data_IF_108128960113
#
_entry.id   IF_108128960113
#
_cell.length_a   1.000
_cell.length_b   1.000
_cell.length_c   1.000
_cell.angle_alpha   90.00
_cell.angle_beta   90.00
_cell.angle_gamma   90.00
#
_symmetry.space_group_name_H-M   'P 1'
#
loop_
_entity.id
_entity.type
_entity.pdbx_description
1 polymer ?
#
# COMPACT_ATOMS: atom_id res chain seq x y z
N UNK A 1 -15.27 29.03 9.83
CA UNK A 1 -15.98 28.19 11.32
C UNK A 1 -16.07 26.96 10.44
N UNK A 2 -16.68 27.34 9.06
CA UNK A 2 -17.21 25.86 8.05
C UNK A 2 -15.80 24.73 7.52
N UNK A 3 -14.62 25.77 7.61
CA UNK A 3 -13.63 25.20 7.11
C UNK A 3 -13.00 24.15 8.15
N UNK A 4 -13.11 24.86 9.39
CA UNK A 4 -12.18 23.81 10.81
C UNK A 4 -13.44 23.19 11.00
N UNK A 5 -14.48 23.23 10.67
CA UNK A 5 -15.46 21.83 10.57
C UNK A 5 -15.27 20.49 9.78
N UNK A 6 -14.77 21.32 7.93
CA UNK A 6 -14.40 20.22 7.18
C UNK A 6 -13.43 19.61 7.44
N UNK A 7 -12.21 20.53 8.26
CA UNK A 7 -10.65 19.70 8.27
C UNK A 7 -11.07 18.96 9.39
N UNK A 8 -11.48 19.10 10.72
CA UNK A 8 -12.03 18.11 11.77
C UNK A 8 -12.87 17.36 11.45
N UNK A 9 -13.80 17.34 10.17
CA UNK A 9 -14.14 16.19 9.95
C UNK A 9 -13.10 15.51 9.32
N UNK A 10 -12.77 15.84 8.55
CA UNK A 10 -11.64 14.83 7.28
C UNK A 10 -10.47 14.25 8.59
N UNK A 11 -10.13 15.13 9.71
CA UNK A 11 -8.82 14.28 10.34
C UNK A 11 -9.92 13.10 11.11
N UNK A 12 -11.09 13.28 11.62
CA UNK A 12 -11.82 12.47 12.17
C UNK A 12 -11.86 11.24 11.13
N UNK A 13 -12.27 11.13 9.88
CA UNK A 13 -12.54 10.38 8.75
C UNK A 13 -11.42 9.65 8.81
N UNK A 14 -10.08 10.04 8.63
CA UNK A 14 -8.36 9.51 8.53
C UNK A 14 -8.60 8.54 10.20
N UNK A 15 -8.49 9.03 10.96
CA UNK A 15 -8.54 8.57 12.36
C UNK A 15 -9.20 6.93 12.36
N UNK A 16 -10.66 7.04 11.78
CA UNK A 16 -11.64 5.99 11.60
C UNK A 16 -10.92 4.91 10.69
N UNK A 17 -10.78 5.85 9.49
CA UNK A 17 -9.91 4.74 8.49
C UNK A 17 -9.06 3.80 8.67
N UNK A 18 -7.83 4.74 9.55
CA UNK A 18 -7.26 4.50 9.98
C UNK A 18 -6.99 3.25 11.17
N UNK A 19 -8.09 3.15 12.02
CA UNK A 19 -8.26 2.40 13.28
C UNK A 19 -8.80 1.10 12.24
N UNK A 20 -9.29 1.23 11.71
CA UNK A 20 -10.60 -0.03 10.99
C UNK A 20 -8.92 -1.17 10.29
N UNK A 21 -8.88 -0.57 9.89
CA UNK A 21 -7.56 -0.65 8.29
C UNK A 21 -7.01 -1.34 9.25
N UNK A 22 -6.22 -0.79 10.75
CA UNK A 22 -5.22 -1.49 11.76
C UNK A 22 -6.16 -2.81 12.06
N UNK A 23 -7.35 -2.43 12.76
CA UNK A 23 -7.89 -3.86 13.03
C UNK A 23 -8.32 -4.94 12.47
N UNK A 24 -8.51 -4.67 11.36
CA UNK A 24 -8.97 -5.77 9.91
C UNK A 24 -7.22 -6.45 10.33
N UNK A 25 -6.01 -5.82 9.78
CA UNK A 25 -5.03 -6.32 9.64
C UNK A 25 -4.25 -6.73 10.72
N UNK A 26 -4.16 -6.50 12.02
CA UNK A 26 -3.65 -7.12 13.45
C UNK A 26 -5.04 -8.64 14.11
N UNK A 27 -6.11 -8.15 13.15
CA UNK A 27 -6.61 -8.97 13.87
C UNK A 27 -6.60 -10.59 13.20
N UNK A 28 -6.56 -10.46 11.87
CA UNK A 28 -5.88 -11.13 10.82
C UNK A 28 -4.98 -12.25 11.28
N UNK A 29 -4.06 -11.60 11.76
CA UNK A 29 -2.65 -11.25 12.02
C UNK A 29 -2.82 -12.34 13.10
N UNK A 30 -3.66 -12.19 14.53
CA UNK A 30 -3.24 -12.50 15.83
C UNK A 30 -4.39 -13.78 15.55
N UNK A 31 -5.14 -14.11 14.54
CA UNK A 31 -6.01 -14.94 14.09
C UNK A 31 -5.08 -16.36 13.75
N UNK A 32 -3.97 -16.21 12.96
CA UNK A 32 -2.79 -16.93 12.39
C UNK A 32 -2.24 -17.48 13.46
N UNK A 33 -2.06 -16.53 14.42
CA UNK A 33 -1.31 -17.61 15.79
C UNK A 33 -2.28 -18.37 16.65
N UNK A 34 -3.24 -17.72 17.00
CA UNK A 34 -4.86 -18.59 17.51
C UNK A 34 -4.57 -20.01 16.91
N UNK A 35 -5.46 -20.23 15.31
CA UNK A 35 -5.68 -20.93 14.79
C UNK A 35 -4.88 -22.32 15.01
N UNK A 36 -3.24 -21.50 14.41
CA UNK A 36 -2.15 -22.66 13.93
C UNK A 36 -1.48 -23.04 15.06
N UNK A 37 -1.24 -22.40 16.59
CA UNK A 37 -1.43 -22.40 18.06
C UNK A 37 -2.21 -23.88 18.61
N UNK A 38 -4.06 -23.22 17.97
CA UNK A 38 -4.52 -24.22 18.57
C UNK A 38 -4.31 -25.99 17.60
N UNK A 39 -4.31 -25.96 16.23
CA UNK A 39 -3.85 -27.06 15.87
C UNK A 39 -2.69 -27.82 16.13
N UNK A 40 -1.78 -27.14 16.54
CA UNK A 40 -0.67 -27.40 17.14
C UNK A 40 -0.57 -27.77 18.49
N UNK A 41 -1.86 -28.07 19.36
CA UNK A 41 -2.41 -28.56 20.53
C UNK A 41 -1.83 -27.31 21.85
N UNK A 42 -2.03 -25.97 21.47
CA UNK A 42 -1.31 -24.54 22.26
C UNK A 42 -2.54 -24.35 22.58
N UNK A 43 -2.68 -24.14 24.19
CA UNK A 43 -4.64 -23.70 24.29
C UNK A 43 -4.21 -22.09 24.49
N UNK A 44 -4.87 -21.07 23.72
CA UNK A 44 -5.07 -20.29 23.75
C UNK A 44 -6.02 -19.38 24.95
N UNK A 45 -5.63 -18.57 26.36
CA UNK A 45 -6.75 -18.12 27.08
C UNK A 45 -7.24 -17.00 26.58
N UNK A 46 -6.93 -16.09 25.84
CA UNK A 46 -7.09 -14.52 25.43
C UNK A 46 -7.01 -14.71 24.31
N UNK A 47 -7.91 -14.10 23.31
CA UNK A 47 -7.72 -13.78 22.32
C UNK A 47 -8.22 -11.94 22.15
N UNK A 48 -7.37 -11.03 21.87
CA UNK A 48 -8.04 -9.38 22.36
C UNK A 48 -7.72 -8.54 20.81
N UNK A 49 -8.76 -8.00 20.22
CA UNK A 49 -8.08 -7.22 19.58
C UNK A 49 -8.21 -5.50 20.12
N UNK A 50 -7.16 -5.23 20.20
CA UNK A 50 -7.12 -4.11 21.14
C UNK A 50 -6.43 -3.55 22.63
N UNK A 51 -5.83 -2.86 23.13
CA UNK A 51 -5.10 -3.21 24.59
C UNK A 51 -6.37 -2.42 25.76
N UNK A 52 -6.18 -2.53 27.08
CA UNK A 52 -6.72 -1.32 28.09
C UNK A 52 -7.98 -1.92 28.34
N UNK A 53 -8.51 -1.23 28.47
CA UNK A 53 -10.02 -1.64 29.17
C UNK A 53 -10.92 -2.11 28.26
N UNK A 54 -11.73 -3.35 28.75
CA UNK A 54 -12.50 -4.51 27.76
C UNK A 54 -13.75 -3.73 27.76
N UNK A 55 -14.33 -3.23 26.50
CA UNK A 55 -15.40 -2.89 26.17
C UNK A 55 -16.39 -4.08 25.79
N UNK A 56 -15.88 -5.24 25.06
CA UNK A 56 -16.47 -6.06 25.04
C UNK A 56 -16.07 -7.55 25.09
N UNK A 57 -16.76 -8.72 25.72
CA UNK A 57 -16.18 -9.76 25.86
C UNK A 57 -16.87 -11.40 25.98
N UNK A 58 -16.51 -11.83 25.34
CA UNK A 58 -17.19 -13.44 25.62
C UNK A 58 -16.35 -14.52 25.31
N UNK A 59 -16.59 -15.77 26.34
CA UNK A 59 -15.76 -16.85 26.45
C UNK A 59 -16.45 -18.00 25.05
N UNK A 60 -15.45 -18.71 24.27
CA UNK A 60 -16.11 -19.31 23.58
C UNK A 60 -16.16 -20.63 24.35
N UNK A 61 -16.47 -22.03 23.52
CA UNK A 61 -16.89 -23.32 24.23
C UNK A 61 -15.73 -23.99 24.79
N UNK A 62 -14.53 -23.49 24.52
CA UNK A 62 -13.07 -24.28 24.03
C UNK A 62 -12.02 -23.21 25.59
N UNK A 63 -12.59 -22.25 26.11
CA UNK A 63 -12.71 -21.54 27.22
C UNK A 63 -11.71 -20.17 26.81
N UNK A 64 -11.50 -20.00 25.43
CA UNK A 64 -10.78 -18.79 25.35
C UNK A 64 -11.96 -17.93 25.35
N UNK A 65 -11.32 -16.71 26.22
CA UNK A 65 -12.04 -15.52 25.96
C UNK A 65 -11.54 -14.40 25.00
N UNK A 66 -12.55 -13.95 24.06
CA UNK A 66 -12.42 -13.20 22.77
C UNK A 66 -13.11 -11.76 23.74
N UNK A 67 -11.81 -10.77 23.72
CA UNK A 67 -12.72 -9.47 24.25
C UNK A 67 -12.02 -8.22 22.51
N UNK A 68 -13.00 -7.45 22.64
CA UNK A 68 -12.20 -5.81 21.97
C UNK A 68 -12.10 -4.90 23.21
N UNK A 69 -11.32 -4.44 23.42
CA UNK A 69 -10.19 -3.05 24.17
C UNK A 69 -10.70 -2.24 23.79
N UNK A 70 -10.25 -1.11 24.41
CA UNK A 70 -10.83 0.73 24.04
C UNK A 70 -9.87 1.30 23.40
N UNK A 71 -8.23 0.76 23.13
CA UNK A 71 -7.34 1.18 22.20
C UNK A 71 -7.25 0.18 21.41
N UNK A 72 -7.80 0.38 19.90
CA UNK A 72 -7.63 -0.15 18.74
C UNK A 72 -6.17 -0.20 18.09
N UNK A 73 -5.28 -0.03 19.01
CA UNK A 73 -3.49 0.16 18.20
C UNK A 73 -2.98 -1.36 18.50
N UNK A 74 -3.79 -2.03 18.01
CA UNK A 74 -2.48 -3.22 18.13
C UNK A 74 -3.97 -4.67 18.52
N UNK A 75 -3.04 -5.83 18.95
CA UNK A 75 -3.82 -6.89 19.23
C UNK A 75 -3.13 -8.23 20.26
N UNK A 76 -3.44 -9.29 20.71
CA UNK A 76 -2.44 -10.22 20.85
C UNK A 76 -3.43 -11.55 21.49
N UNK A 77 -2.62 -12.52 20.75
CA UNK A 77 -3.60 -13.40 21.51
C UNK A 77 -2.04 -14.17 22.53
N UNK A 78 -3.22 -13.89 24.17
CA UNK A 78 -2.39 -15.23 25.34
C UNK A 78 -2.72 -16.36 25.25
N UNK A 79 -1.28 -17.30 25.42
CA UNK A 79 -1.35 -18.54 25.39
C UNK A 79 -1.09 -19.01 26.96
N UNK A 80 -1.26 -20.30 27.08
CA UNK A 80 -1.43 -21.23 28.44
C UNK A 80 0.04 -20.93 29.33
N UNK A 81 0.08 -19.98 30.35
CA UNK A 81 1.14 -19.78 30.64
C UNK A 81 2.29 -18.36 30.42
N UNK A 82 1.46 -18.08 29.38
CA UNK A 82 2.59 -16.68 29.19
C UNK A 82 2.15 -15.41 30.31
N UNK A 83 3.37 -14.46 30.41
CA UNK A 83 3.21 -13.56 31.58
C UNK A 83 2.16 -12.84 31.41
N UNK A 84 1.81 -11.91 30.52
CA UNK A 84 1.39 -10.81 29.97
C UNK A 84 1.27 -10.84 28.36
N UNK A 85 0.57 -9.81 27.74
CA UNK A 85 0.21 -9.72 26.78
C UNK A 85 1.35 -9.80 25.12
N UNK A 86 2.14 -9.59 25.59
CA UNK A 86 3.20 -9.51 24.92
C UNK A 86 4.39 -11.22 25.10
N UNK A 87 3.81 -11.54 25.45
CA UNK A 87 4.86 -12.38 25.92
C UNK A 87 5.99 -12.49 26.17
N UNK A 88 6.23 -11.67 26.90
CA UNK A 88 7.46 -11.13 27.12
C UNK A 88 8.42 -11.16 28.61
N UNK A 89 7.35 -11.55 29.62
CA UNK A 89 7.55 -11.60 31.19
C UNK A 89 8.11 -13.12 31.39
N UNK A 90 8.61 -13.27 32.45
CA UNK A 90 9.01 -15.14 33.16
C UNK A 90 7.26 -15.43 32.95
N UNK A 91 7.19 -16.42 32.17
CA UNK A 91 5.87 -17.58 32.33
C UNK A 91 5.46 -17.76 33.84
N UNK A 92 3.83 -17.73 33.69
CA UNK A 92 3.14 -18.40 34.98
C UNK A 92 3.38 -19.76 35.08
N UNK A 93 3.33 -19.93 36.62
CA UNK A 93 3.11 -21.20 37.23
C UNK A 93 1.96 -22.04 36.28
N UNK A 94 2.48 -23.80 35.56
CA UNK A 94 1.58 -24.06 35.10
C UNK A 94 1.48 -25.72 35.80
N UNK A 95 0.30 -26.13 35.80
CA UNK A 95 0.27 -27.60 36.22
C UNK A 95 0.74 -28.07 35.33
N UNK A 96 1.81 -29.45 35.86
CA UNK A 96 2.73 -29.72 35.17
C UNK A 96 1.61 -30.62 33.83
N UNK A 97 0.72 -31.03 34.19
CA UNK A 97 -0.35 -31.94 33.27
C UNK A 97 -0.56 -30.96 32.02
N UNK A 98 -0.56 -29.80 32.43
CA UNK A 98 -0.95 -29.33 31.28
C UNK A 98 0.27 -28.48 30.26
N UNK A 99 1.41 -28.79 30.68
CA UNK A 99 2.59 -28.23 29.74
C UNK A 99 2.75 -28.53 28.79
N UNK A 100 2.48 -29.09 28.08
CA UNK A 100 2.31 -29.20 26.50
C UNK A 100 1.54 -28.81 26.08
N UNK A 101 0.58 -28.00 26.64
CA UNK A 101 -0.42 -27.11 26.31
C UNK A 101 0.12 -26.03 26.01
N UNK A 102 1.18 -25.41 27.01
CA UNK A 102 1.87 -23.90 26.78
C UNK A 102 2.65 -24.03 25.52
N UNK A 103 3.06 -22.77 25.03
CA UNK A 103 3.82 -22.07 24.10
C UNK A 103 5.23 -22.79 24.13
N UNK A 104 5.62 -22.79 25.56
CA UNK A 104 7.07 -23.19 25.71
C UNK A 104 7.19 -25.01 25.83
N UNK A 105 5.80 -25.16 26.30
CA UNK A 105 6.43 -26.70 26.52
C UNK A 105 6.06 -27.70 25.28
N UNK A 106 5.06 -26.93 24.19
CA UNK A 106 4.82 -27.28 23.22
C UNK A 106 6.31 -27.69 21.87
N UNK A 107 5.85 -28.95 21.17
CA UNK A 107 7.09 -28.95 20.24
C UNK A 107 7.35 -27.89 19.44
N UNK A 108 8.72 -28.16 19.33
CA UNK A 108 9.73 -27.03 18.44
C UNK A 108 8.67 -26.62 17.06
N UNK A 109 8.51 -27.65 16.73
CA UNK A 109 7.71 -27.57 14.58
C UNK A 109 6.42 -26.59 15.19
N UNK A 110 5.87 -26.90 16.38
CA UNK A 110 4.08 -26.20 16.74
C UNK A 110 4.64 -24.86 17.27
N UNK A 111 5.63 -24.51 18.08
CA UNK A 111 5.87 -23.48 18.07
C UNK A 111 6.06 -22.38 17.14
N UNK A 112 7.52 -22.85 16.31
CA UNK A 112 7.61 -22.46 14.83
C UNK A 112 6.54 -22.23 14.18
N UNK A 113 5.72 -23.26 14.29
CA UNK A 113 4.25 -22.96 12.82
C UNK A 113 3.67 -21.60 13.83
N UNK A 114 2.62 -22.10 14.69
CA UNK A 114 2.05 -20.90 15.87
C UNK A 114 2.36 -19.80 15.52
N UNK A 115 4.23 -19.20 15.40
CA UNK A 115 4.89 -17.41 15.22
C UNK A 115 5.07 -17.05 13.93
N UNK A 116 4.77 -18.47 13.01
CA UNK A 116 5.02 -17.94 11.79
C UNK A 116 3.85 -17.66 10.96
N UNK A 117 2.40 -18.24 11.58
CA UNK A 117 0.90 -18.21 11.10
C UNK A 117 0.68 -16.60 11.20
N UNK A 118 1.09 -15.84 12.17
CA UNK A 118 0.65 -14.48 12.15
C UNK A 118 1.19 -13.82 10.95
N UNK A 119 2.24 -13.00 10.51
CA UNK A 119 2.88 -13.08 9.28
C UNK A 119 2.33 -13.68 7.83
N UNK A 120 2.25 -14.84 7.73
CA UNK A 120 1.59 -15.38 7.01
C UNK A 120 -0.05 -15.64 6.93
N UNK A 121 -0.59 -15.59 7.69
CA UNK A 121 -2.29 -14.75 7.85
C UNK A 121 -2.13 -13.22 7.05
N UNK A 122 -1.12 -12.34 7.22
CA UNK A 122 -1.13 -11.25 6.82
C UNK A 122 -0.79 -11.34 4.96
N UNK A 123 0.15 -12.40 4.56
CA UNK A 123 0.41 -12.37 3.50
C UNK A 123 -1.01 -12.78 2.55
N UNK A 124 -1.49 -14.23 3.19
CA UNK A 124 -2.88 -14.57 2.78
C UNK A 124 -3.88 -13.80 2.67
N UNK A 125 -3.85 -12.61 3.56
CA UNK A 125 -5.02 -11.62 3.24
C UNK A 125 -4.69 -10.42 2.71
N UNK A 126 -3.57 -9.81 2.38
CA UNK A 126 -3.13 -9.80 0.97
C UNK A 126 -3.03 -9.93 0.16
N UNK A 127 -3.15 -11.14 -0.50
CA UNK A 127 -2.87 -12.18 -1.75
C UNK A 127 -4.80 -12.76 -2.25
N UNK A 128 -5.52 -12.45 -0.94
CA UNK A 128 -6.98 -12.78 -0.91
C UNK A 128 -7.73 -11.59 -1.34
N UNK A 129 -7.13 -10.33 -1.05
CA UNK A 129 -7.49 -8.96 -1.11
C UNK A 129 -7.39 -8.52 -2.93
N UNK A 130 -6.10 -8.73 -3.21
CA UNK A 130 -5.87 -9.00 -4.31
C UNK A 130 -6.44 -9.71 -5.25
N UNK A 131 -6.64 -10.82 -5.69
CA UNK A 131 -7.16 -11.61 -6.16
C UNK A 131 -8.83 -11.43 -6.04
N UNK A 132 -9.34 -11.03 -5.04
CA UNK A 132 -10.72 -10.78 -5.28
C UNK A 132 -11.47 -9.30 -5.89
N UNK A 133 -10.26 -8.49 -5.61
CA UNK A 133 -10.60 -6.70 -6.33
C UNK A 133 -10.21 -6.83 -7.74
N UNK A 134 -8.97 -8.03 -8.18
CA UNK A 134 -8.68 -8.20 -10.01
C UNK A 134 -9.77 -9.18 -10.44
N UNK A 135 -10.81 -10.35 -9.43
CA UNK A 135 -11.47 -11.10 -10.15
C UNK A 135 -13.26 -10.11 -10.40
N UNK A 136 -13.33 -9.20 -9.29
CA UNK A 136 -14.57 -8.08 -9.60
C UNK A 136 -14.44 -7.07 -10.70
N UNK A 137 -13.14 -6.00 -10.81
CA UNK A 137 -12.66 -5.40 -11.62
C UNK A 137 -11.88 -6.04 -13.25
N UNK A 138 -11.92 -7.31 -13.18
CA UNK A 138 -11.45 -7.69 -13.96
C UNK A 138 -9.82 -7.44 -14.83
N UNK A 139 -9.34 -8.15 -15.29
CA UNK A 139 -8.24 -7.90 -16.08
C UNK A 139 -8.03 -7.28 -17.42
N UNK A 140 -7.26 -6.00 -17.86
CA UNK A 140 -6.94 -5.44 -19.32
C UNK A 140 -7.20 -6.94 -20.44
N UNK A 141 -7.93 -6.68 -21.70
CA UNK A 141 -8.07 -7.31 -22.83
C UNK A 141 -6.43 -7.51 -23.15
N UNK A 142 -5.86 -8.36 -23.35
CA UNK A 142 -4.41 -8.43 -24.30
C UNK A 142 -4.65 -7.43 -25.65
N UNK A 143 -5.35 -7.35 -26.29
CA UNK A 143 -5.49 -6.26 -27.31
C UNK A 143 -5.65 -4.77 -26.45
N UNK A 144 -4.93 -3.79 -27.02
CA UNK A 144 -5.55 -2.30 -26.92
C UNK A 144 -6.99 -2.29 -27.15
N UNK A 145 -7.92 -2.18 -26.42
CA UNK A 145 -8.94 -1.97 -26.30
C UNK A 145 -10.00 -1.11 -25.19
N UNK A 146 -10.81 0.00 -25.87
CA UNK A 146 -10.93 1.37 -25.37
C UNK A 146 -12.59 0.69 -24.35
N UNK A 147 -12.07 0.60 -23.10
CA UNK A 147 -13.48 0.36 -22.34
C UNK A 147 -14.57 1.76 -21.75
N UNK A 148 -14.25 1.97 -21.41
CA UNK A 148 -14.46 3.58 -20.68
C UNK A 148 -13.81 5.03 -21.27
N UNK A 149 -14.78 5.98 -22.04
CA UNK A 149 -14.12 7.27 -22.42
C UNK A 149 -14.13 7.99 -20.97
N UNK A 150 -13.21 8.91 -20.35
CA UNK A 150 -13.63 9.61 -19.95
C UNK A 150 -13.50 11.22 -20.74
N UNK A 151 -13.77 11.96 -19.43
CA UNK A 151 -14.37 13.52 -20.36
C UNK A 151 -12.63 13.97 -20.70
N UNK A 152 -12.59 15.03 -21.60
CA UNK A 152 -11.79 15.63 -21.32
C UNK A 152 -11.98 17.48 -21.73
N UNK A 153 -11.26 17.89 -21.52
CA UNK A 153 -11.01 19.60 -21.00
C UNK A 153 -11.90 19.98 -22.55
N UNK A 154 -12.46 21.28 -22.48
CA UNK A 154 -12.50 22.02 -23.74
C UNK A 154 -11.29 21.94 -24.78
N UNK A 155 -11.86 21.80 -25.99
CA UNK A 155 -10.88 22.57 -27.03
C UNK A 155 -9.85 20.97 -27.56
N UNK A 156 -9.83 19.58 -26.98
CA UNK A 156 -9.77 18.70 -26.34
C UNK A 156 -10.37 17.59 -28.09
N UNK A 157 -9.95 17.12 -29.01
CA UNK A 157 -11.35 16.56 -29.30
C UNK A 157 -10.54 14.77 -29.14
N UNK A 158 -11.95 14.17 -28.77
CA UNK A 158 -11.75 12.88 -28.14
C UNK A 158 -12.98 11.71 -29.33
N UNK A 159 -12.97 11.14 -30.11
CA UNK A 159 -13.90 10.57 -31.11
C UNK A 159 -13.45 9.02 -30.65
N UNK A 160 -12.79 9.19 -29.95
CA UNK A 160 -12.82 7.42 -29.40
C UNK A 160 -14.15 7.23 -28.19
N UNK A 161 -14.22 5.53 -29.24
CA UNK A 161 -15.31 5.23 -28.12
C UNK A 161 -15.19 3.54 -27.44
N UNK A 162 -16.15 3.62 -26.65
CA UNK A 162 -16.11 2.07 -26.14
C UNK A 162 -16.15 0.86 -27.35
N UNK A 163 -15.75 0.28 -26.67
CA UNK A 163 -15.25 -1.39 -27.79
C UNK A 163 -14.21 -1.00 -28.80
N UNK A 164 -13.60 0.29 -29.10
CA UNK A 164 -12.60 0.58 -30.28
C UNK A 164 -11.70 -0.18 -29.51
N UNK A 165 -10.88 -1.26 -31.03
CA UNK A 165 -9.75 -1.61 -30.71
C UNK A 165 -8.86 -0.65 -31.37
N UNK A 166 -7.46 -0.32 -30.69
CA UNK A 166 -6.51 0.60 -31.37
C UNK A 166 -5.58 0.04 -32.11
N UNK A 167 -5.39 0.35 -33.21
CA UNK A 167 -4.54 -0.47 -34.36
C UNK A 167 -3.34 0.05 -34.50
N UNK A 168 -3.22 1.62 -34.41
CA UNK A 168 -1.84 2.40 -34.51
C UNK A 168 -2.59 3.77 -34.34
N UNK A 169 -1.44 4.77 -33.95
CA UNK A 169 -1.24 6.17 -33.47
C UNK A 169 -0.61 7.40 -34.33
N UNK A 170 -0.64 7.71 -35.43
CA UNK A 170 -0.32 8.38 -36.81
C UNK A 170 0.74 7.61 -37.15
N UNK A 171 0.22 6.14 -37.67
CA UNK A 171 0.62 5.22 -38.80
C UNK A 171 1.50 4.28 -37.63
N UNK A 172 1.81 4.30 -36.49
CA UNK A 172 2.67 4.26 -35.71
C UNK A 172 1.89 2.67 -35.33
N UNK A 173 2.37 1.01 -35.55
CA UNK A 173 1.65 0.39 -35.53
C UNK A 173 1.45 0.14 -33.53
N UNK A 174 0.56 -0.48 -32.91
CA UNK A 174 -0.27 -0.49 -31.59
C UNK A 174 -0.63 -1.65 -31.13
N UNK A 175 0.16 -3.02 -31.03
CA UNK A 175 -0.38 -4.18 -31.28
C UNK A 175 -0.61 -4.93 -29.74
N UNK A 176 0.01 -4.01 -28.50
CA UNK A 176 -0.25 -4.04 -27.37
C UNK A 176 -0.05 -2.84 -26.29
N UNK A 177 -0.09 -3.31 -24.97
CA UNK A 177 -0.33 -1.98 -23.96
C UNK A 177 0.95 -1.71 -23.76
N UNK A 178 2.00 -2.02 -23.97
CA UNK A 178 3.63 -1.93 -23.98
C UNK A 178 3.80 -1.00 -25.06
N UNK A 179 2.98 -1.04 -26.41
CA UNK A 179 3.49 -0.06 -27.75
C UNK A 179 2.28 1.06 -27.33
N UNK A 180 1.24 1.09 -26.82
CA UNK A 180 0.46 2.50 -26.35
C UNK A 180 1.73 3.28 -25.67
N UNK A 181 2.14 2.29 -24.78
CA UNK A 181 3.00 3.25 -23.44
C UNK A 181 4.05 4.01 -24.64
N UNK A 182 5.11 3.50 -25.17
CA UNK A 182 5.96 3.56 -25.96
C UNK A 182 5.39 5.09 -27.59
N UNK A 183 4.44 4.50 -27.76
CA UNK A 183 3.73 5.81 -28.43
C UNK A 183 3.46 7.01 -27.97
N UNK A 184 2.77 6.59 -26.17
CA UNK A 184 2.99 7.59 -25.24
C UNK A 184 4.02 8.63 -25.18
N UNK A 185 4.99 8.31 -25.20
CA UNK A 185 6.60 8.79 -25.34
C UNK A 185 7.06 9.18 -26.18
N UNK A 186 6.83 8.65 -27.40
CA UNK A 186 7.69 8.82 -28.74
C UNK A 186 6.67 9.92 -29.41
N UNK A 187 5.94 10.34 -29.12
CA UNK A 187 4.65 11.13 -30.15
C UNK A 187 5.27 12.86 -29.90
N UNK A 188 5.26 13.49 -30.50
CA UNK A 188 5.46 14.87 -29.79
C UNK A 188 4.40 15.48 -29.44
N UNK A 189 4.65 16.36 -28.68
CA UNK A 189 3.40 17.32 -27.76
C UNK A 189 2.46 17.93 -28.91
N UNK A 190 1.35 17.12 -28.99
CA UNK A 190 0.19 17.66 -29.43
C UNK A 190 -1.15 17.63 -28.99
N UNK A 191 -2.01 17.97 -29.59
CA UNK A 191 -3.46 18.23 -28.84
C UNK A 191 -4.45 16.91 -29.32
N UNK A 192 -3.86 16.65 -30.70
CA UNK A 192 -4.66 16.09 -31.67
C UNK A 192 -3.82 14.80 -32.43
N UNK A 193 -4.41 13.41 -32.58
CA UNK A 193 -3.57 12.22 -33.46
C UNK A 193 -4.87 12.01 -34.49
N UNK A 194 -4.66 11.12 -35.35
CA UNK A 194 -4.79 10.28 -35.76
C UNK A 194 -5.17 8.98 -35.35
N UNK A 195 -6.00 8.40 -34.65
CA UNK A 195 -5.92 6.96 -34.23
C UNK A 195 -7.01 5.82 -34.93
N UNK A 196 -6.17 5.09 -35.99
CA UNK A 196 -6.96 4.05 -36.37
C UNK A 196 -7.35 3.11 -35.11
N UNK A 197 -8.41 2.95 -35.51
CA UNK A 197 -9.35 1.56 -34.91
C UNK A 197 -10.48 1.32 -35.54
N UNK A 198 -10.29 -0.35 -34.83
CA UNK A 198 -11.38 -1.09 -35.44
C UNK A 198 -12.35 -0.85 -34.36
N UNK A 199 -13.10 -0.69 -35.22
CA UNK A 199 -14.73 -0.40 -34.53
C UNK A 199 -15.92 -1.03 -35.82
N UNK A 200 -16.67 -2.21 -34.66
CA UNK A 200 -17.72 -3.23 -35.13
C UNK A 200 -17.20 -3.75 -36.49
N UNK A 201 -16.15 -3.97 -36.48
CA UNK A 201 -15.42 -4.59 -37.57
C UNK A 201 -14.42 -3.95 -38.67
N UNK A 202 -14.76 -2.56 -38.77
CA UNK A 202 -14.42 -1.84 -39.39
C UNK A 202 -13.24 -1.06 -39.49
N UNK A 203 -11.85 -0.82 -40.00
CA UNK A 203 -10.53 0.24 -39.45
C UNK A 203 -11.06 1.07 -40.31
N UNK A 204 -11.61 2.50 -39.20
CA UNK A 204 -11.55 3.47 -39.32
C UNK A 204 -10.70 4.44 -38.61
N UNK A 205 -10.64 5.68 -38.88
CA UNK A 205 -9.39 6.61 -38.54
C UNK A 205 -10.30 7.63 -38.16
N UNK A 206 -10.01 8.37 -36.63
CA UNK A 206 -10.49 9.51 -35.86
C UNK A 206 -9.74 9.61 -35.42
N UNK A 207 -10.19 11.44 -35.00
CA UNK A 207 -9.23 12.31 -34.13
C UNK A 207 -9.58 11.93 -32.58
N UNK A 208 -8.39 11.66 -31.96
CA UNK A 208 -7.74 11.54 -30.65
C UNK A 208 -6.85 12.48 -30.03
N UNK A 209 -6.91 12.25 -28.57
CA UNK A 209 -5.57 13.58 -27.71
C UNK A 209 -4.32 12.33 -27.83
N UNK A 210 -3.80 13.22 -27.14
CA UNK A 210 -2.38 12.40 -27.14
C UNK A 210 -2.25 10.74 -26.12
N UNK A 211 -1.84 9.99 -26.49
CA UNK A 211 -1.94 8.68 -25.89
C UNK A 211 -1.31 8.44 -24.06
N UNK A 212 -0.53 10.04 -23.59
CA UNK A 212 -0.21 9.78 -22.29
C UNK A 212 -0.38 11.28 -22.25
N UNK A 213 -1.66 12.09 -21.76
CA UNK A 213 -1.77 13.53 -21.77
C UNK A 213 -1.51 13.75 -20.29
N UNK A 214 -1.34 14.82 -19.65
CA UNK A 214 -1.03 15.54 -18.59
C UNK A 214 -2.85 14.77 -17.81
N UNK A 215 -3.28 13.89 -17.45
CA UNK A 215 -4.44 13.83 -16.27
C UNK A 215 -3.71 12.76 -15.47
N UNK A 216 -4.45 13.83 -14.15
CA UNK A 216 -3.44 12.76 -13.17
C UNK A 216 -4.79 11.94 -12.93
N UNK A 217 -3.59 10.62 -12.69
CA UNK A 217 -4.36 9.70 -11.91
C UNK A 217 -4.21 9.26 -10.69
N UNK A 218 -3.05 9.87 -10.37
CA UNK A 218 -3.18 9.86 -8.34
C UNK A 218 -2.27 10.98 -7.83
N UNK A 219 -2.59 11.09 -6.20
CA UNK A 219 -1.60 12.06 -6.00
C UNK A 219 -1.71 11.53 -4.46
N UNK A 220 -0.42 12.00 -4.50
CA UNK A 220 0.84 11.31 -3.36
C UNK A 220 0.33 12.11 -2.18
N UNK A 221 -0.03 11.39 -1.02
CA UNK A 221 -0.13 12.34 0.40
C UNK A 221 0.93 13.08 0.61
N UNK A 222 0.17 14.56 0.97
CA UNK A 222 1.96 15.21 1.86
C UNK A 222 2.53 16.05 0.76
N UNK A 223 2.17 15.55 -1.06
CA UNK A 223 2.97 15.77 -1.89
C UNK A 223 2.27 17.84 -1.92
N UNK A 224 3.38 18.56 -2.40
CA UNK A 224 3.10 19.61 -3.23
C UNK A 224 1.57 19.69 -4.05
N UNK A 225 1.28 18.77 -4.86
CA UNK A 225 -0.35 18.73 -5.70
C UNK A 225 -1.29 18.58 -4.56
N UNK A 226 -0.99 17.78 -3.41
CA UNK A 226 -2.19 17.29 -2.15
C UNK A 226 -2.16 18.57 -1.81
N UNK A 227 -1.51 19.32 -1.19
CA UNK A 227 -1.61 20.56 -0.25
C UNK A 227 -2.23 22.22 -1.00
N UNK A 228 -1.94 21.75 -2.59
CA UNK A 228 -2.97 22.55 -3.32
C UNK A 228 -4.40 22.01 -3.79
N UNK A 229 -4.03 20.93 -3.59
CA UNK A 229 -5.78 20.70 -3.81
C UNK A 229 -6.22 19.89 -5.34
N UNK A 230 -5.09 19.27 -5.31
CA UNK A 230 -5.55 18.72 -7.05
C UNK A 230 -5.85 17.15 -7.07
N UNK A 231 -6.83 16.34 -7.63
CA UNK A 231 -7.44 15.18 -7.20
C UNK A 231 -6.89 14.81 -8.43
N UNK A 232 -7.06 13.15 -8.45
CA UNK A 232 -6.99 12.09 -9.75
C UNK A 232 -8.41 12.66 -10.07
N UNK A 233 -8.30 12.79 -11.71
CA UNK A 233 -9.31 13.18 -12.83
C UNK A 233 -9.10 14.47 -12.80
N UNK A 234 -8.34 15.55 -12.58
CA UNK A 234 -7.97 16.70 -12.59
C UNK A 234 -6.99 16.92 -14.04
N UNK A 235 -6.47 17.50 -15.21
CA UNK A 235 -6.16 17.68 -15.85
C UNK A 235 -5.33 18.61 -16.37
N UNK A 236 -3.76 18.77 -16.31
CA UNK A 236 -3.30 20.30 -16.24
C UNK A 236 -3.28 20.64 -17.88
N UNK A 237 -3.71 21.86 -18.03
CA UNK A 237 -3.97 22.34 -19.25
C UNK A 237 -2.65 23.03 -19.40
N UNK A 238 -1.56 23.79 -18.77
CA UNK A 238 -0.54 24.65 -18.60
C UNK A 238 0.44 24.79 -17.89
N UNK A 239 1.51 24.97 -17.85
CA UNK A 239 2.53 25.17 -16.92
C UNK A 239 3.19 26.96 -17.13
N UNK A 240 2.80 27.72 -15.98
CA UNK A 240 3.12 29.19 -16.34
C UNK A 240 2.95 29.81 -17.73
N UNK A 241 2.01 29.90 -17.80
CA UNK A 241 0.65 30.12 -19.33
C UNK A 241 0.98 29.18 -20.42
N UNK A 242 2.26 28.11 -20.35
CA UNK A 242 2.60 27.53 -21.35
C UNK A 242 1.91 26.28 -21.49
N UNK A 243 0.96 26.19 -22.78
CA UNK A 243 0.09 24.74 -22.89
C UNK A 243 1.04 23.45 -22.48
N UNK A 244 0.21 22.41 -22.23
CA UNK A 244 0.90 20.90 -21.74
C UNK A 244 0.25 20.03 -22.42
N UNK A 245 0.44 19.47 -23.26
CA UNK A 245 -0.32 17.78 -24.31
C UNK A 245 -0.24 16.75 -23.31
N UNK A 246 1.31 16.60 -23.06
CA UNK A 246 1.73 15.32 -22.57
C UNK A 246 2.71 15.26 -20.88
N UNK A 247 2.30 14.19 -20.21
CA UNK A 247 2.80 14.21 -18.69
C UNK A 247 4.28 14.34 -18.92
N UNK A 248 4.74 13.51 -19.92
CA UNK A 248 6.59 13.85 -19.29
C UNK A 248 6.47 15.77 -20.06
N UNK A 249 5.83 16.51 -20.53
CA UNK A 249 6.65 17.76 -20.40
C UNK A 249 6.00 19.05 -18.86
N UNK A 250 5.25 17.83 -18.43
CA UNK A 250 5.03 18.16 -17.08
C UNK A 250 6.41 18.22 -15.75
N UNK A 251 6.89 16.68 -16.30
CA UNK A 251 7.97 16.32 -15.36
C UNK A 251 8.90 17.37 -15.83
N UNK A 252 9.06 17.43 -17.35
CA UNK A 252 10.31 17.97 -17.62
C UNK A 252 10.48 19.51 -17.32
N UNK A 253 9.22 20.09 -17.31
CA UNK A 253 9.29 21.78 -16.39
C UNK A 253 9.03 21.53 -14.82
N UNK A 254 8.58 20.67 -14.15
CA UNK A 254 8.67 20.84 -12.25
C UNK A 254 10.31 20.40 -12.20
N UNK A 255 11.17 19.80 -13.11
CA UNK A 255 12.35 19.20 -12.60
C UNK A 255 12.93 20.97 -13.41
N UNK A 256 12.98 21.36 -14.35
CA UNK A 256 13.10 22.82 -14.42
C UNK A 256 12.88 23.44 -13.41
N UNK A 257 12.29 24.00 -13.09
CA UNK A 257 11.71 24.68 -11.72
C UNK A 257 12.41 25.06 -10.83
N UNK A 258 13.49 23.98 -10.56
CA UNK A 258 14.28 23.64 -9.32
C UNK A 258 14.11 24.36 -7.87
N UNK A 259 12.61 23.75 -8.08
CA UNK A 259 12.28 24.04 -6.24
C UNK A 259 11.52 25.75 -6.95
N UNK A 260 11.18 26.24 -7.66
CA UNK A 260 10.98 27.58 -7.83
C UNK A 260 9.10 26.87 -7.71
N UNK A 261 8.14 28.49 -7.64
CA UNK A 261 7.13 28.34 -7.39
C UNK A 261 6.82 28.18 -8.92
N UNK A 262 5.64 26.96 -9.02
CA UNK A 262 4.94 27.27 -10.59
C UNK A 262 3.24 27.57 -10.35
N UNK A 263 2.93 27.93 -11.32
CA UNK A 263 1.15 28.28 -11.90
C UNK A 263 0.92 26.93 -12.70
N UNK A 264 -0.35 26.51 -11.62
CA UNK A 264 -0.21 25.20 -12.85
C UNK A 264 -2.04 25.78 -13.31
N UNK A 265 -2.68 25.66 -14.65
CA UNK A 265 -3.73 26.02 -15.25
C UNK A 265 -4.53 24.50 -15.49
N UNK A 266 -5.35 24.49 -14.66
CA UNK A 266 -6.05 22.70 -14.21
C UNK A 266 -7.28 22.76 -14.82
N UNK A 267 -8.10 21.64 -15.17
CA UNK A 267 -8.91 21.67 -15.91
C UNK A 267 -9.77 20.35 -15.16
N UNK A 268 -10.50 20.34 -14.25
CA UNK A 268 -11.33 19.81 -13.52
C UNK A 268 -12.80 19.20 -14.35
N UNK A 269 -13.48 18.05 -14.61
CA UNK A 269 -14.76 17.50 -14.58
C UNK A 269 -15.66 17.68 -13.74
N UNK A 270 -17.00 18.91 -14.34
CA UNK A 270 -18.07 19.43 -13.75
C UNK A 270 -17.90 21.00 -12.94
N UNK A 271 -16.51 20.79 -12.44
CA UNK A 271 -15.76 22.18 -12.37
C UNK A 271 -15.40 23.72 -13.14
N UNK A 272 -14.78 22.96 -13.96
CA UNK A 272 -13.85 23.79 -15.18
C UNK A 272 -12.39 24.19 -14.80
N UNK A 273 -11.94 25.31 -15.10
CA UNK A 273 -10.66 25.46 -15.01
C UNK A 273 -10.09 26.48 -13.96
N UNK A 274 -9.14 26.36 -13.30
CA UNK A 274 -8.87 27.07 -12.34
C UNK A 274 -6.94 26.99 -12.36
N UNK A 275 -6.70 27.70 -11.38
CA UNK A 275 -5.32 28.21 -11.44
C UNK A 275 -4.55 27.78 -9.98
N UNK A 276 -3.49 26.94 -9.94
CA UNK A 276 -3.16 25.90 -8.56
C UNK A 276 -1.59 26.51 -8.74
N UNK A 277 -1.17 26.78 -7.77
CA UNK A 277 0.04 27.55 -7.29
C UNK A 277 0.64 26.62 -6.21
N UNK A 278 2.34 26.03 -6.20
CA UNK A 278 2.76 24.68 -5.74
C UNK A 278 4.01 25.09 -5.93
N UNK A 279 4.71 24.39 -5.01
CA UNK A 279 6.06 24.72 -5.05
C UNK A 279 6.83 23.14 -4.77
N UNK A 280 7.85 22.44 -6.23
CA UNK A 280 8.07 21.43 -6.27
C UNK A 280 8.78 21.06 -4.93
N UNK A 281 8.78 19.37 -4.49
CA UNK A 281 9.82 18.96 -3.55
C UNK A 281 10.44 18.30 -3.70
N UNK A 282 12.17 17.84 -3.25
CA UNK A 282 12.79 17.13 -3.75
C UNK A 282 12.94 16.06 -3.26
N UNK A 283 12.63 14.39 -4.08
CA UNK A 283 12.18 13.18 -3.23
C UNK A 283 13.75 12.56 -4.05
N UNK A 284 14.01 11.11 -3.66
CA UNK A 284 14.30 10.35 -3.77
C UNK A 284 13.43 8.93 -4.30
N UNK A 285 14.02 9.06 -5.83
CA UNK A 285 13.26 8.11 -7.04
C UNK A 285 14.00 6.69 -6.97
N UNK A 286 13.29 5.67 -7.01
CA UNK A 286 14.09 4.45 -7.77
C UNK A 286 14.36 4.41 -9.27
N UNK A 287 15.27 3.98 -9.96
CA UNK A 287 16.16 3.93 -10.85
C UNK A 287 16.66 2.46 -11.22
N UNK A 288 17.10 2.51 -12.59
CA UNK A 288 17.44 0.85 -12.52
C UNK A 288 18.39 0.92 -12.11
N UNK A 289 19.29 2.04 -11.81
CA UNK A 289 20.94 2.10 -11.19
C UNK A 289 20.93 2.49 -9.60
N UNK A 290 19.77 2.61 -9.33
CA UNK A 290 20.12 3.14 -7.68
C UNK A 290 19.01 4.21 -7.33
N UNK A 291 19.01 5.29 -6.82
CA UNK A 291 17.62 6.60 -6.44
C UNK A 291 18.72 7.75 -7.23
N UNK A 292 17.60 8.34 -7.22
CA UNK A 292 17.79 9.81 -8.35
C UNK A 292 17.16 10.63 -7.52
N UNK A 293 17.82 12.33 -7.12
CA UNK A 293 16.78 13.04 -6.62
C UNK A 293 16.54 13.76 -7.70
N UNK A 294 14.67 13.91 -7.80
CA UNK A 294 14.34 14.70 -8.70
C UNK A 294 13.18 15.37 -7.70
N UNK A 295 12.63 16.59 -8.02
CA UNK A 295 11.48 17.77 -8.17
C UNK A 295 10.38 16.77 -8.46
N UNK A 296 9.61 16.94 -7.51
CA UNK A 296 8.28 16.63 -8.00
C UNK A 296 7.13 17.14 -7.44
N UNK A 297 5.70 17.11 -7.96
CA UNK A 297 4.56 17.67 -7.62
C UNK A 297 3.91 17.10 -6.40
N UNK A 298 4.31 15.63 -6.63
CA UNK A 298 3.66 13.73 -6.33
C UNK A 298 2.04 14.09 -7.29
N UNK A 299 2.19 13.97 -8.45
CA UNK A 299 1.07 13.26 -8.99
C UNK A 299 1.69 11.81 -9.78
N UNK A 300 0.50 11.53 -10.52
CA UNK A 300 1.11 10.16 -11.65
C UNK A 300 0.27 10.43 -12.61
N UNK A 301 0.51 10.19 -13.30
CA UNK A 301 0.03 10.01 -14.86
C UNK A 301 -0.58 9.15 -15.21
N UNK A 302 -1.93 8.82 -16.05
CA UNK A 302 -2.78 8.25 -16.79
C UNK A 302 -1.95 7.82 -17.74
N UNK A 303 -2.86 6.75 -18.83
CA UNK A 303 -2.68 6.14 -19.61
C UNK A 303 -3.74 6.26 -20.64
N UNK A 304 -3.94 7.50 -20.31
CA UNK A 304 -5.12 8.23 -21.64
C UNK A 304 -6.41 8.74 -21.11
N UNK A 305 -7.14 9.15 -21.72
CA UNK A 305 -8.46 9.74 -21.59
C UNK A 305 -9.90 8.04 -21.65
N UNK A 306 -9.71 6.59 -21.30
CA UNK A 306 -9.98 5.95 -21.45
C UNK A 306 -9.74 4.96 -20.99
N UNK A 307 -9.99 4.11 -20.14
CA UNK A 307 -9.88 2.90 -19.26
C UNK A 307 -9.97 1.85 -20.06
N UNK A 308 -9.08 0.78 -20.08
CA UNK A 308 -8.79 -0.19 -20.39
C UNK A 308 -10.33 -1.34 -20.79
N UNK A 309 -10.70 -2.19 -21.62
CA UNK A 309 -11.70 -2.81 -21.71
C UNK A 309 -11.17 -3.90 -20.68
N UNK A 310 -12.07 -4.59 -19.86
CA UNK A 310 -11.38 -5.42 -19.45
C UNK A 310 -12.49 -7.01 -19.00
N UNK A 311 -11.35 -8.31 -19.38
CA UNK A 311 -12.55 -9.66 -18.93
C UNK A 311 -12.82 -9.64 -17.78
N UNK A 312 -13.56 -10.96 -17.46
CA UNK A 312 -13.29 -11.62 -15.99
C UNK A 312 -12.29 -12.30 -16.00
N UNK A 313 -11.10 -12.59 -15.29
CA UNK A 313 -10.04 -13.34 -15.00
C UNK A 313 -10.66 -14.66 -14.47
N UNK A 314 -10.03 -15.88 -14.82
CA UNK A 314 -10.50 -17.81 -14.42
C UNK A 314 -9.38 -17.24 -12.88
N UNK A 315 -10.27 -17.81 -12.11
CA UNK A 315 -10.14 -18.05 -10.50
C UNK A 315 -8.43 -18.16 -10.22
N UNK A 316 -7.64 -18.75 -11.18
CA UNK A 316 -6.40 -19.74 -11.04
C UNK A 316 -5.47 -17.97 -11.38
N UNK A 317 -6.10 -17.60 -12.67
CA UNK A 317 -5.22 -16.32 -13.06
C UNK A 317 -5.52 -15.22 -11.76
N UNK A 318 -7.09 -14.80 -11.13
CA UNK A 318 -6.78 -13.95 -10.18
C UNK A 318 -5.61 -14.35 -8.87
N UNK A 319 -6.07 -15.54 -8.45
CA UNK A 319 -4.88 -16.14 -7.62
C UNK A 319 -3.26 -15.77 -7.79
N UNK A 320 -3.07 -15.90 -8.74
CA UNK A 320 -1.61 -15.80 -9.47
C UNK A 320 -1.40 -14.31 -9.54
N UNK A 321 -2.15 -14.08 -9.90
CA UNK A 321 -1.53 -12.12 -10.08
C UNK A 321 -2.20 -11.52 -8.04
N UNK A 322 -2.45 -11.83 -7.49
CA UNK A 322 -2.69 -11.60 -6.22
C UNK A 322 -1.61 -12.25 -5.19
N UNK A 323 -0.95 -13.19 -5.58
CA UNK A 323 -0.23 -13.86 -5.18
C UNK A 323 1.38 -12.75 -5.78
N UNK A 324 1.33 -12.38 -6.75
CA UNK A 324 2.53 -12.00 -7.74
C UNK A 324 2.36 -10.27 -6.64
N UNK A 325 1.46 -9.40 -6.50
CA UNK A 325 1.25 -8.14 -6.15
C UNK A 325 1.87 -8.29 -5.12
N UNK A 326 1.83 -9.11 -4.01
CA UNK A 326 1.85 -9.33 -2.64
C UNK A 326 3.19 -9.64 -2.65
N UNK A 327 3.86 -10.62 -3.98
CA UNK A 327 5.42 -10.81 -3.72
C UNK A 327 6.22 -9.64 -3.91
N UNK A 328 5.58 -8.44 -5.45
CA UNK A 328 6.34 -7.44 -5.60
C UNK A 328 6.26 -6.62 -4.14
N UNK A 329 5.20 -6.71 -3.56
CA UNK A 329 5.59 -5.36 -2.73
C UNK A 329 6.81 -5.60 -1.37
N UNK A 330 6.62 -7.33 -1.01
CA UNK A 330 7.57 -8.00 -0.52
C UNK A 330 9.31 -7.61 -0.90
N UNK A 331 9.24 -7.88 -2.03
CA UNK A 331 10.71 -7.23 -2.78
C UNK A 331 10.66 -6.39 -2.76
N UNK A 332 9.80 -4.98 -3.07
CA UNK A 332 9.78 -3.58 -3.10
C UNK A 332 9.78 -3.18 -1.37
N UNK A 333 9.46 -4.00 -0.29
CA UNK A 333 9.98 -3.43 0.61
C UNK A 333 11.29 -4.23 1.49
N UNK A 334 11.51 -5.27 0.87
CA UNK A 334 13.56 -5.30 1.07
C UNK A 334 14.04 -4.00 0.29
N UNK A 335 13.89 -4.26 -1.08
CA UNK A 335 14.60 -3.15 -1.94
C UNK A 335 14.79 -1.61 -1.13
N UNK A 336 13.36 -1.67 -0.66
CA UNK A 336 13.63 -0.20 0.25
C UNK A 336 14.23 -0.41 1.70
N UNK A 337 14.22 -1.14 1.87
CA UNK A 337 15.04 -1.69 3.11
C UNK A 337 16.35 -1.59 3.07
N UNK A 338 16.99 -2.31 2.13
CA UNK A 338 18.55 -2.03 2.04
C UNK A 338 18.44 -1.02 1.33
N UNK A 339 17.88 -0.17 0.34
CA UNK A 339 18.46 1.36 -0.06
C UNK A 339 18.89 2.11 1.43
N UNK A 340 17.33 1.98 2.49
CA UNK A 340 18.25 2.83 3.28
C UNK A 340 18.69 2.49 3.85
N UNK A 341 19.52 1.14 4.17
CA UNK A 341 20.89 0.95 4.77
C UNK A 341 21.90 0.89 4.49
N UNK A 342 22.05 0.98 2.91
CA UNK A 342 23.26 1.55 2.11
C UNK A 342 23.53 2.90 2.00
N UNK A 343 22.52 4.22 2.35
CA UNK A 343 22.13 5.26 2.20
C UNK A 343 22.16 5.83 1.38
N UNK A 344 21.77 5.30 0.31
CA UNK A 344 20.30 5.77 -1.17
C UNK A 344 19.46 6.61 -1.49
N UNK A 345 19.11 6.32 0.02
CA UNK A 345 17.94 7.04 0.05
C UNK A 345 17.84 8.27 1.30
N UNK A 346 17.23 9.12 1.45
CA UNK A 346 17.72 10.06 2.82
C UNK A 346 16.10 9.67 3.31
N UNK A 347 16.89 10.11 4.69
CA UNK A 347 16.17 9.97 5.64
C UNK A 347 14.18 10.35 5.65
N UNK A 348 13.96 11.05 5.33
CA UNK A 348 12.66 11.65 4.59
C UNK A 348 12.14 10.84 4.15
N UNK A 349 12.33 9.89 3.30
CA UNK A 349 12.00 8.78 2.65
C UNK A 349 10.95 7.83 3.46
N UNK A 350 11.44 7.83 4.74
CA UNK A 350 10.50 6.70 6.25
C UNK A 350 9.27 7.61 6.44
N UNK A 351 8.41 6.95 6.04
CA UNK A 351 7.22 8.08 6.90
C UNK A 351 7.01 6.94 8.16
N UNK A 352 6.31 7.61 8.53
CA UNK A 352 5.93 7.03 10.65
C UNK A 352 4.19 6.79 10.35
N UNK A 353 4.30 6.87 11.63
CA UNK A 353 2.41 6.26 11.84
C UNK A 353 1.93 7.51 11.14
N UNK A 354 2.00 8.54 11.42
CA UNK A 354 1.23 9.86 10.79
C UNK A 354 0.99 10.04 9.01
N UNK A 355 1.61 9.29 8.79
CA UNK A 355 2.23 8.94 6.73
C UNK A 355 1.27 8.25 6.66
N UNK A 356 1.38 7.05 7.94
CA UNK A 356 0.72 5.70 6.88
C UNK A 356 -0.88 6.14 7.05
N UNK A 357 -1.33 7.00 8.67
CA UNK A 357 -2.61 6.69 9.18
C UNK A 357 -3.32 7.84 8.12
N UNK A 358 -2.37 9.03 7.08
CA UNK A 358 -3.39 9.88 6.17
C UNK A 358 -3.18 8.87 4.79
N UNK A 359 -1.79 8.46 4.45
CA UNK A 359 -2.33 7.61 3.07
C UNK A 359 -3.91 6.43 3.01
N UNK A 360 -4.06 5.80 4.65
CA UNK A 360 -5.34 5.41 4.89
C UNK A 360 -6.24 6.35 4.84
N UNK A 361 -6.25 7.21 5.45
CA UNK A 361 -7.39 8.41 4.87
C UNK A 361 -7.80 8.92 3.75
N UNK A 362 -6.70 9.00 2.92
CA UNK A 362 -6.87 9.02 1.65
C UNK A 362 -6.82 7.91 0.84
N UNK A 363 -7.06 7.00 0.78
CA UNK A 363 -7.17 5.83 0.13
C UNK A 363 -8.48 5.52 0.44
N UNK A 364 -9.09 6.01 2.22
CA UNK A 364 -10.89 5.39 2.11
C UNK A 364 -11.44 6.83 1.00
N UNK A 365 -10.73 8.41 1.78
CA UNK A 365 -11.88 9.25 0.42
C UNK A 365 -11.73 8.64 -0.85
N UNK A 366 -10.59 8.45 -1.64
CA UNK A 366 -10.48 7.97 -3.01
C UNK A 366 -11.79 7.35 -3.28
N UNK A 367 -11.77 5.94 -2.25
CA UNK A 367 -13.16 5.13 -2.69
C UNK A 367 -12.65 3.77 -1.88
N UNK A 368 -13.88 2.93 -2.09
CA UNK A 368 -13.66 1.56 -1.42
C UNK A 368 -12.63 0.97 -1.54
N UNK A 369 -12.97 0.48 -3.23
CA UNK A 369 -11.83 -0.21 -3.68
C UNK A 369 -10.45 0.16 -3.22
N UNK A 370 -10.08 1.41 -3.12
CA UNK A 370 -8.47 1.74 -2.76
C UNK A 370 -8.48 1.72 -1.70
N UNK A 371 -9.53 1.81 -0.69
CA UNK A 371 -8.99 1.43 0.68
C UNK A 371 -8.96 -0.16 0.91
N UNK A 372 -9.56 -0.91 -0.05
CA UNK A 372 -9.23 -2.39 0.30
C UNK A 372 -8.10 -2.78 -0.04
N UNK A 373 -7.68 -2.17 -1.08
CA UNK A 373 -6.55 -2.66 -2.12
C UNK A 373 -5.10 -1.89 -0.93
N UNK A 374 -5.21 -0.92 -0.25
CA UNK A 374 -4.45 -0.17 0.74
C UNK A 374 -4.53 -1.36 1.80
N UNK A 375 -5.51 -1.56 2.20
CA UNK A 375 -5.51 -2.86 3.33
C UNK A 375 -3.95 -4.22 2.54
N UNK A 376 -4.21 -4.27 2.07
CA UNK A 376 -4.04 -5.18 1.01
C UNK A 376 -2.21 -5.45 1.10
N UNK A 377 -1.74 -3.81 0.68
CA UNK A 377 -0.62 -3.09 0.85
C UNK A 377 0.21 -3.26 2.15
N UNK A 378 -0.72 -2.63 3.19
CA UNK A 378 -0.13 -2.84 4.38
C UNK A 378 -0.25 -3.99 5.11
N UNK A 379 -1.20 -4.82 4.83
CA UNK A 379 -0.84 -6.31 5.38
C UNK A 379 0.10 -6.83 4.78
N UNK A 380 0.30 -7.32 3.62
CA UNK A 380 1.56 -7.83 3.22
C UNK A 380 3.17 -6.57 3.97
N UNK A 381 3.12 -5.42 4.21
CA UNK A 381 4.39 -4.90 4.40
C UNK A 381 3.88 -5.12 6.23
N UNK A 382 3.36 -5.56 6.54
CA UNK A 382 3.51 -5.81 8.19
C UNK A 382 3.71 -7.11 8.45
N UNK A 383 2.80 -7.95 7.40
CA UNK A 383 3.52 -8.90 7.75
C UNK A 383 4.91 -9.57 6.90
N UNK A 384 5.56 -8.90 6.45
CA UNK A 384 7.22 -8.35 5.67
C UNK A 384 7.77 -7.71 7.41
N UNK A 385 7.38 -7.03 7.94
CA UNK A 385 8.12 -6.18 8.78
C UNK A 385 8.47 -7.80 10.43
N UNK A 386 7.11 -7.98 10.59
CA UNK A 386 6.88 -9.00 11.51
C UNK A 386 8.20 -10.22 11.63
N UNK A 387 8.20 -10.54 10.26
CA UNK A 387 9.27 -11.72 9.78
C UNK A 387 11.02 -11.29 9.97
N UNK A 388 11.42 -10.21 9.87
CA UNK A 388 12.70 -9.37 10.31
C UNK A 388 12.68 -10.07 11.52
N UNK A 389 14.07 -10.49 11.50
CA UNK A 389 14.92 -11.46 12.69
C UNK A 389 14.97 -10.38 13.90
N UNK A 390 14.19 -9.82 14.32
CA UNK A 390 14.14 -8.46 15.72
C UNK A 390 13.20 -8.76 16.78
N UNK A 391 13.67 -9.05 17.44
CA UNK A 391 13.60 -10.10 19.21
C UNK A 391 12.68 -9.81 19.60
N UNK A 392 11.45 -8.91 19.30
CA UNK A 392 10.51 -8.12 19.43
C UNK A 392 9.04 -8.69 18.68
N UNK A 393 9.65 -8.57 17.56
CA UNK A 393 8.62 -9.69 16.92
C UNK A 393 8.69 -10.61 16.12
N UNK A 394 7.80 -11.50 15.63
CA UNK A 394 7.56 -12.92 15.39
C UNK A 394 8.79 -13.70 14.49
N UNK A 395 9.20 -12.89 13.70
CA UNK A 395 10.64 -13.20 13.58
C UNK A 395 12.28 -13.16 14.33
N UNK A 396 12.01 -12.38 14.83
CA UNK A 396 12.79 -13.02 16.40
C UNK A 396 12.42 -14.45 17.20
N UNK A 397 11.65 -14.58 17.69
CA UNK A 397 10.88 -15.41 17.91
C UNK A 397 11.27 -16.70 17.11
N UNK A 398 11.05 -16.51 15.67
CA UNK A 398 11.82 -17.99 14.60
C UNK A 398 12.87 -17.96 14.79
N UNK A 399 13.71 -16.98 14.48
CA UNK A 399 15.09 -17.27 14.73
C UNK A 399 15.92 -17.72 16.22
N UNK A 400 15.26 -17.61 17.28
CA UNK A 400 15.71 -18.10 18.12
C UNK A 400 14.95 -19.62 18.19
N UNK A 401 13.51 -20.14 17.55
CA UNK A 401 14.05 -21.42 17.28
C UNK A 401 14.23 -21.78 16.46
N UNK A 402 14.88 -21.10 15.45
CA UNK A 402 15.65 -21.73 14.61
C UNK A 402 17.16 -22.47 15.24
N UNK A 403 17.38 -21.25 15.94
CA UNK A 403 18.52 -21.42 16.81
C UNK A 403 18.89 -22.20 17.92
N UNK A 404 17.62 -22.87 18.54
CA UNK A 404 17.29 -24.30 19.50
C UNK A 404 17.32 -25.35 18.49
N UNK A 405 16.71 -25.34 17.16
CA UNK A 405 17.05 -26.50 16.27
C UNK A 405 18.03 -26.40 16.03
N UNK A 406 18.75 -25.56 15.22
CA UNK A 406 20.61 -25.98 14.63
C UNK A 406 21.37 -26.56 16.02
N UNK A 407 21.11 -26.23 17.09
CA UNK A 407 22.11 -26.53 18.52
C UNK A 407 21.57 -27.50 19.67
N UNK A 408 20.51 -27.94 19.27
CA UNK A 408 19.68 -28.54 20.79
C UNK A 408 19.49 -28.04 21.40
N UNK A 409 19.83 -26.82 21.86
CA UNK A 409 19.56 -26.01 23.00
C UNK A 409 18.90 -24.43 22.91
N UNK A 410 17.45 -24.25 24.06
CA UNK A 410 17.79 -22.64 23.73
C UNK A 410 18.40 -21.61 24.06
N UNK A 411 18.03 -20.75 23.49
CA UNK A 411 18.88 -19.69 24.06
C UNK A 411 18.70 -19.12 25.21
N UNK A 412 19.91 -18.99 25.99
CA UNK A 412 19.58 -18.58 27.75
C UNK A 412 19.16 -17.39 28.22
N UNK A 413 18.26 -17.75 29.42
CA UNK A 413 17.53 -16.38 29.67
C UNK A 413 18.07 -15.31 29.93
N UNK A 414 19.29 -14.72 29.97
CA UNK A 414 20.14 -13.76 29.73
C UNK A 414 20.38 -13.30 28.40
N UNK A 415 20.28 -14.01 27.89
CA UNK A 415 20.58 -13.17 26.10
C UNK A 415 19.07 -13.22 25.49
N UNK A 416 18.30 -13.90 25.53
CA UNK A 416 16.89 -13.26 25.14
C UNK A 416 16.63 -12.31 26.21
N UNK A 417 16.54 -12.19 27.51
CA UNK A 417 16.26 -10.99 27.88
C UNK A 417 17.21 -9.24 26.85
N UNK A 418 18.31 -9.71 27.29
CA UNK A 418 19.43 -8.59 26.22
C UNK A 418 18.89 -8.41 25.00
N UNK A 419 18.33 -9.51 24.31
CA UNK A 419 18.05 -9.33 23.04
C UNK A 419 16.63 -8.61 22.82
N UNK A 420 16.08 -9.48 23.26
CA UNK A 420 14.71 -8.31 23.47
C UNK A 420 14.35 -7.23 24.03
N UNK A 421 15.36 -6.91 24.96
CA UNK A 421 16.06 -5.24 25.33
C UNK A 421 16.62 -4.27 23.99
N UNK A 422 17.29 -4.75 23.42
CA UNK A 422 17.83 -4.44 22.46
C UNK A 422 16.91 -4.15 21.03
N UNK A 423 16.25 -4.75 20.88
CA UNK A 423 15.31 -5.22 19.73
C UNK A 423 14.05 -4.18 20.24
N UNK A 424 13.75 -3.88 21.42
CA UNK A 424 12.80 -3.04 21.59
C UNK A 424 13.17 -1.81 21.88
N UNK A 425 14.38 -1.16 21.85
CA UNK A 425 15.03 -0.45 21.90
C UNK A 425 15.24 0.33 20.05
N UNK A 426 15.86 -0.73 19.45
CA UNK A 426 15.71 -0.47 18.01
C UNK A 426 14.50 -0.23 17.17
N UNK A 427 13.33 -0.66 18.26
CA UNK A 427 11.75 -0.71 17.41
C UNK A 427 11.34 0.86 17.86
N UNK A 428 11.01 1.19 19.22
CA UNK A 428 10.98 2.62 20.09
C UNK A 428 12.03 3.51 19.20
N UNK A 429 13.28 3.59 18.74
CA UNK A 429 14.06 4.48 18.13
C UNK A 429 13.64 4.77 16.72
N UNK A 430 12.88 3.39 15.64
CA UNK A 430 12.49 3.67 14.63
C UNK A 430 11.50 3.94 14.40
N UNK A 431 10.53 4.21 15.24
CA UNK A 431 8.98 4.73 15.48
C UNK A 431 9.12 6.28 15.90
N UNK A 432 10.07 6.54 17.14
CA UNK A 432 10.25 8.00 17.01
C UNK A 432 11.16 8.48 15.83
N UNK A 433 11.84 7.93 15.10
CA UNK A 433 12.74 8.50 14.19
C UNK A 433 11.65 8.70 13.17
N UNK A 434 10.72 7.51 12.61
CA UNK A 434 9.28 7.99 12.18
C UNK A 434 8.94 8.84 12.12
N UNK A 435 8.08 8.88 13.28
CA UNK A 435 7.23 10.13 13.69
C UNK A 435 8.23 11.41 13.75
N UNK A 436 9.26 12.07 13.99
CA UNK A 436 10.43 13.05 14.20
C UNK A 436 10.16 13.11 12.14
N UNK A 437 10.49 12.38 11.29
CA UNK A 437 10.33 13.00 10.24
C UNK A 437 9.01 13.05 9.62
N UNK A 438 7.94 12.58 10.08
CA UNK A 438 6.52 13.09 9.69
C UNK A 438 6.53 14.42 10.06
N UNK A 439 6.85 15.26 11.26
CA UNK A 439 7.09 16.37 11.24
C UNK A 439 7.79 17.24 10.70
N UNK A 440 9.16 16.84 10.60
CA UNK A 440 10.05 17.68 10.22
C UNK A 440 10.63 17.67 8.76
N UNK A 441 10.31 16.33 8.22
CA UNK A 441 10.48 16.42 6.56
C UNK A 441 8.88 16.95 5.68
N UNK A 442 8.27 17.67 6.59
CA UNK A 442 6.97 17.97 5.97
C UNK A 442 7.48 19.65 4.53
#
# INVERSE_FOLDING_TARGET
MIDIISQLGGVAWTIVAFVVALSIIVGVHEYGHYIVGRWSGIRAEVFSLGFGPRLWSRRDRRGTLWQVAAIPLGGYVRFLGDADAASAGPGRPVDPALRRQTLEGAPLWGRFATVAAGPLANFILSTVIFAAVIAIQGVAVDRVQVGKVAPTPPGIVNELRAGDEILSIDGRPVPDWPALFSAGRDLPAAAAFDWTVRRDGAEVTVRGPHPAPPLIAGVAPRSAASGAGLRPGDVIRAIDGTPVFRFDELRQRVEAADGGAILLRVWRPGEGEADYTLVPKRQDLPTADGYEKRWLIGVTGDSGYFTPATRAPGPFEALRTGIAQTSSIIVGSVSGLWAMLSGQIGSCNLGGAISIAESTGQAATTGFTSFVLWIGVLSAAIGFLNILPVPVLDGGHLAFFTWEAVTGRPPSPRALRILTSIGLAAVLSLMIFGLSNDILCR
#
